data_IF_105024460396
#
_entry.id   IF_105024460396
#
_cell.length_a   1.000
_cell.length_b   1.000
_cell.length_c   1.000
_cell.angle_alpha   90.00
_cell.angle_beta   90.00
_cell.angle_gamma   90.00
#
_symmetry.space_group_name_H-M   'P 1'
#
loop_
_entity.id
_entity.type
_entity.pdbx_description
1 polymer ?
#
# COMPACT_ATOMS: atom_id res chain seq x y z
N UNK A 1 76.60 29.16 41.37
CA UNK A 1 75.85 28.57 42.64
C UNK A 1 74.67 28.57 41.86
N UNK A 2 74.05 27.66 41.38
CA UNK A 2 72.65 26.99 41.47
C UNK A 2 71.32 27.78 41.91
N UNK A 3 70.02 27.54 41.53
CA UNK A 3 69.52 26.54 41.09
C UNK A 3 68.01 26.97 40.34
N UNK A 4 67.77 26.49 39.16
CA UNK A 4 66.14 26.54 38.38
C UNK A 4 65.18 27.70 39.17
N UNK A 5 64.05 27.70 38.85
CA UNK A 5 62.90 27.11 37.70
C UNK A 5 61.81 27.82 37.69
N UNK A 6 61.33 26.63 36.44
CA UNK A 6 60.03 27.76 35.84
C UNK A 6 58.47 27.11 36.05
N UNK A 7 57.43 27.68 35.65
CA UNK A 7 56.27 27.52 35.49
C UNK A 7 55.24 28.39 34.75
N UNK A 8 55.27 28.84 33.87
CA UNK A 8 54.35 28.50 32.31
C UNK A 8 52.78 28.97 32.57
N UNK A 9 52.02 30.08 32.35
CA UNK A 9 51.22 30.40 30.68
C UNK A 9 49.91 29.50 31.36
N UNK A 10 48.81 29.63 31.24
CA UNK A 10 47.97 30.97 29.67
C UNK A 10 46.79 31.23 30.10
N UNK A 11 46.17 32.84 30.22
CA UNK A 11 45.52 33.61 29.44
C UNK A 11 44.36 33.12 29.30
N UNK A 12 43.27 34.25 29.53
CA UNK A 12 41.72 34.18 29.24
C UNK A 12 41.51 35.64 28.91
N UNK A 13 41.40 35.72 26.84
CA UNK A 13 41.20 37.14 26.12
C UNK A 13 40.09 37.97 26.34
N UNK A 14 40.37 39.28 26.26
CA UNK A 14 39.46 40.36 25.99
C UNK A 14 38.78 40.65 24.88
N UNK A 15 37.66 41.73 24.69
CA UNK A 15 37.29 42.38 23.70
C UNK A 15 35.70 42.84 23.58
N UNK A 16 34.68 43.58 24.33
CA UNK A 16 34.61 44.88 23.24
C UNK A 16 33.63 45.11 21.82
N UNK A 17 32.95 45.54 22.18
CA UNK A 17 32.52 46.72 20.90
C UNK A 17 31.12 47.22 21.53
N UNK A 18 30.95 48.77 22.06
CA UNK A 18 30.51 49.64 20.93
C UNK A 18 28.95 49.83 21.05
N UNK A 19 28.99 50.92 21.63
CA UNK A 19 27.36 52.17 21.82
C UNK A 19 26.65 51.87 19.99
N UNK A 20 25.32 52.08 19.88
CA UNK A 20 24.67 53.23 19.42
C UNK A 20 23.32 53.64 19.57
N UNK A 21 22.58 54.73 20.22
CA UNK A 21 21.62 55.02 19.89
C UNK A 21 19.96 54.70 19.95
N UNK A 22 19.39 54.97 20.78
CA UNK A 22 17.92 55.27 20.96
C UNK A 22 17.28 56.60 20.63
N UNK A 23 16.48 56.48 19.83
CA UNK A 23 14.93 57.40 20.65
C UNK A 23 13.95 57.67 20.05
N UNK A 24 12.88 57.43 19.60
CA UNK A 24 11.42 58.26 19.32
C UNK A 24 10.46 58.39 17.82
N UNK A 25 9.61 58.38 18.12
CA UNK A 25 8.16 58.76 18.38
C UNK A 25 7.02 57.87 17.18
N UNK A 26 6.11 57.46 17.99
CA UNK A 26 4.38 57.91 17.17
C UNK A 26 4.39 56.82 15.72
N UNK A 27 3.49 55.85 16.21
CA UNK A 27 1.80 56.07 15.20
C UNK A 27 0.79 54.68 15.45
N UNK A 28 0.00 54.60 15.55
CA UNK A 28 -1.23 53.68 16.17
C UNK A 28 -1.70 53.24 14.49
N UNK A 29 -1.40 52.07 14.47
CA UNK A 29 -2.02 51.36 13.17
C UNK A 29 -2.36 49.97 14.21
N UNK A 30 -3.54 49.61 13.96
CA UNK A 30 -4.18 47.93 14.09
C UNK A 30 -3.62 46.99 12.92
N UNK A 31 -2.72 46.20 13.88
CA UNK A 31 -2.62 44.67 12.66
C UNK A 31 -3.24 43.76 13.34
N UNK A 32 -4.12 43.56 12.18
CA UNK A 32 -4.58 41.90 12.03
C UNK A 32 -3.98 40.93 11.96
N UNK A 33 -3.57 39.90 13.22
CA UNK A 33 -3.05 38.74 13.19
C UNK A 33 -3.22 38.01 11.93
N UNK A 34 -3.01 38.09 10.92
CA UNK A 34 -2.97 36.54 9.81
C UNK A 34 -1.80 35.79 10.67
N UNK A 35 -3.36 35.06 10.93
CA UNK A 35 -3.16 33.06 11.62
C UNK A 35 -2.98 33.12 10.25
N UNK A 36 -2.27 32.88 9.09
CA UNK A 36 -2.33 31.62 8.24
C UNK A 36 -2.17 30.37 9.07
N UNK A 37 -3.40 29.71 8.99
CA UNK A 37 -3.91 28.33 9.46
C UNK A 37 -2.72 27.91 7.80
N UNK A 38 -1.36 27.25 7.95
CA UNK A 38 -1.31 26.60 7.45
C UNK A 38 -2.09 25.15 7.13
N UNK A 39 -2.83 25.06 6.60
CA UNK A 39 -3.61 23.77 6.66
C UNK A 39 -3.09 22.97 5.34
N UNK A 40 -1.99 22.16 6.34
CA UNK A 40 -1.28 21.33 5.26
C UNK A 40 -2.36 20.14 4.92
N UNK A 41 -2.98 20.14 3.24
CA UNK A 41 -3.74 19.28 3.14
C UNK A 41 -2.78 17.95 3.09
N UNK A 42 -2.51 17.19 4.49
CA UNK A 42 -2.22 15.93 3.99
C UNK A 42 -2.79 15.08 2.71
N UNK A 43 -1.89 15.23 1.70
CA UNK A 43 -2.18 14.21 0.45
C UNK A 43 -2.43 12.90 1.23
N UNK A 44 -3.39 11.80 0.76
CA UNK A 44 -3.55 10.74 1.52
C UNK A 44 -3.59 9.81 0.44
N UNK A 45 -2.34 9.50 0.13
CA UNK A 45 -1.83 8.62 -0.83
C UNK A 45 -3.02 7.99 -1.24
N UNK A 46 -3.12 7.53 -3.04
CA UNK A 46 -4.23 6.96 -3.33
C UNK A 46 -3.95 5.02 -3.71
N UNK A 47 -3.34 4.76 -3.17
CA UNK A 47 -2.55 3.37 -3.04
C UNK A 47 -2.70 2.26 -1.93
N UNK A 48 -3.56 1.39 -1.88
CA UNK A 48 -3.60 0.47 -1.34
C UNK A 48 -2.52 -0.28 -0.79
N UNK A 49 -1.96 -0.98 0.28
CA UNK A 49 -1.50 -1.99 0.15
C UNK A 49 -1.60 -3.51 1.05
N UNK A 50 -1.83 -4.64 0.90
CA UNK A 50 -2.83 -5.41 1.12
C UNK A 50 -1.28 -6.95 1.65
N UNK A 51 -1.74 -7.44 2.28
CA UNK A 51 -0.67 -8.55 2.43
C UNK A 51 -1.65 -9.81 2.91
N UNK A 52 -1.97 -10.82 2.00
CA UNK A 52 -3.22 -11.97 2.18
C UNK A 52 -1.98 -13.27 2.21
N UNK A 53 -2.67 -14.53 3.35
CA UNK A 53 -1.93 -15.53 3.69
C UNK A 53 -2.62 -16.66 2.45
N UNK A 54 -1.90 -17.55 2.16
CA UNK A 54 -2.12 -18.65 1.33
C UNK A 54 -3.23 -19.80 2.75
N UNK A 55 -3.86 -20.87 1.75
CA UNK A 55 -5.04 -21.43 2.57
C UNK A 55 -4.15 -21.61 3.26
N UNK A 56 -3.38 -22.51 3.99
CA UNK A 56 -3.02 -22.98 5.39
C UNK A 56 -1.83 -21.82 6.29
N UNK A 57 -2.38 -20.84 5.94
CA UNK A 57 -1.69 -19.30 6.53
C UNK A 57 -2.70 -19.39 7.78
N UNK A 58 -2.29 -19.47 8.47
CA UNK A 58 -3.32 -19.18 9.93
C UNK A 58 -2.92 -17.83 11.21
N UNK A 59 -2.00 -17.01 10.46
CA UNK A 59 -1.81 -15.87 10.71
C UNK A 59 -2.12 -14.64 10.37
N UNK A 60 -2.28 -14.82 8.68
CA UNK A 60 -2.50 -13.65 8.13
C UNK A 60 -3.86 -14.59 7.41
N UNK A 61 -5.08 -13.64 6.80
CA UNK A 61 -6.14 -14.25 5.98
C UNK A 61 -5.88 -14.30 4.78
N UNK A 62 -6.36 -14.86 4.06
CA UNK A 62 -6.44 -15.44 2.45
C UNK A 62 -7.31 -14.38 1.54
N UNK A 63 -8.76 -13.84 2.25
CA UNK A 63 -9.61 -13.61 1.38
C UNK A 63 -9.70 -11.55 1.43
N UNK A 64 -9.87 -10.84 0.21
CA UNK A 64 -9.97 -9.65 0.57
C UNK A 64 -11.27 -9.26 0.15
N UNK A 65 -12.11 -8.13 0.61
CA UNK A 65 -12.91 -7.22 -0.02
C UNK A 65 -12.28 -6.04 -0.25
N UNK A 66 -12.51 -5.38 -1.35
CA UNK A 66 -11.98 -4.17 -2.19
C UNK A 66 -12.94 -3.00 -1.48
N UNK A 67 -13.97 -3.18 -1.00
CA UNK A 67 -15.22 -2.35 -0.83
C UNK A 67 -14.58 -1.87 0.81
N UNK A 68 -14.97 -2.70 1.71
CA UNK A 68 -14.36 -3.12 2.79
C UNK A 68 -13.06 -2.59 3.33
N UNK A 69 -11.98 -2.46 2.16
CA UNK A 69 -10.48 -2.63 2.45
C UNK A 69 -9.84 -3.19 3.84
N UNK A 70 -10.49 -4.68 3.62
CA UNK A 70 -10.12 -5.52 4.87
C UNK A 70 -9.56 -7.03 4.19
N UNK A 71 -8.62 -7.17 4.73
CA UNK A 71 -8.67 -8.79 4.96
C UNK A 71 -9.15 -9.60 5.75
N UNK A 72 -10.06 -10.99 5.57
CA UNK A 72 -11.02 -11.61 6.46
C UNK A 72 -9.87 -13.41 6.29
N UNK A 73 -10.17 -13.87 7.24
CA UNK A 73 -10.25 -15.37 7.50
C UNK A 73 -10.85 -16.07 6.25
N UNK A 74 -11.02 -17.59 6.23
CA UNK A 74 -12.06 -18.04 5.79
C UNK A 74 -13.38 -17.91 6.21
N UNK A 75 -13.39 -18.25 8.04
CA UNK A 75 -14.48 -18.18 8.49
C UNK A 75 -15.14 -17.37 8.53
N UNK A 76 -14.70 -15.87 8.62
CA UNK A 76 -14.94 -14.45 8.72
C UNK A 76 -15.48 -14.16 7.58
N UNK A 77 -14.86 -14.78 6.13
CA UNK A 77 -15.08 -14.65 4.69
C UNK A 77 -16.21 -15.11 4.46
N UNK A 78 -16.86 -16.59 4.34
CA UNK A 78 -17.62 -17.10 4.69
C UNK A 78 -18.96 -16.80 4.71
N UNK A 79 -18.83 -15.38 5.96
CA UNK A 79 -20.46 -14.77 6.09
C UNK A 79 -20.26 -13.90 5.48
N UNK A 80 -19.74 -13.74 4.63
CA UNK A 80 -19.65 -11.84 3.50
C UNK A 80 -19.10 -12.20 2.14
N UNK A 81 -19.53 -13.55 2.04
CA UNK A 81 -19.21 -13.72 0.48
C UNK A 81 -19.55 -13.11 -0.50
N UNK A 82 -20.77 -12.36 -0.80
CA UNK A 82 -21.13 -11.33 -1.43
C UNK A 82 -20.18 -10.17 -1.27
N UNK A 83 -19.01 -10.09 -0.63
CA UNK A 83 -18.21 -8.51 -0.55
C UNK A 83 -16.46 -9.43 -0.78
N UNK A 84 -16.41 -10.56 -1.46
CA UNK A 84 -15.11 -10.75 -1.27
C UNK A 84 -14.09 -10.87 -2.67
N UNK A 85 -13.52 -10.11 -2.92
CA UNK A 85 -12.99 -9.93 -4.09
C UNK A 85 -12.06 -10.89 -4.58
N UNK A 86 -10.97 -11.17 -3.53
CA UNK A 86 -9.59 -11.55 -3.85
C UNK A 86 -9.50 -12.71 -2.67
N UNK A 87 -9.30 -13.57 -3.28
CA UNK A 87 -8.63 -15.07 -2.25
C UNK A 87 -6.95 -15.14 -2.83
N UNK A 88 -6.21 -15.31 -2.17
CA UNK A 88 -5.13 -15.79 -2.00
C UNK A 88 -4.93 -18.04 -1.71
N UNK A 89 -4.59 -18.36 -2.71
CA UNK A 89 -3.87 -19.57 -2.49
C UNK A 89 -2.27 -20.02 -3.10
N UNK A 90 -1.89 -21.10 -2.78
CA UNK A 90 -0.81 -21.96 -3.43
C UNK A 90 -1.53 -23.10 -3.79
N UNK A 91 -1.03 -23.66 -5.07
CA UNK A 91 -0.63 -25.10 -5.77
C UNK A 91 0.70 -25.25 -6.41
N UNK A 92 0.85 -26.46 -6.88
CA UNK A 92 2.10 -26.62 -7.25
C UNK A 92 1.91 -26.35 -8.89
N UNK A 93 2.80 -25.48 -9.55
CA UNK A 93 2.60 -25.25 -10.82
C UNK A 93 1.57 -23.87 -11.28
N UNK A 94 0.74 -23.79 -10.40
CA UNK A 94 0.20 -22.11 -10.43
C UNK A 94 1.21 -21.25 -9.31
N UNK A 95 1.79 -21.68 -8.63
CA UNK A 95 2.33 -20.97 -7.37
C UNK A 95 1.19 -20.29 -6.43
N UNK A 96 1.95 -19.08 -6.04
CA UNK A 96 1.12 -18.42 -5.36
C UNK A 96 0.08 -17.37 -6.20
N UNK A 97 -0.94 -17.51 -6.12
CA UNK A 97 -2.11 -16.58 -7.07
C UNK A 97 -2.92 -16.40 -6.44
N UNK A 98 -3.55 -15.09 -6.51
CA UNK A 98 -4.49 -14.71 -6.81
C UNK A 98 -6.17 -15.23 -7.51
N UNK A 99 -7.47 -15.07 -7.12
CA UNK A 99 -8.23 -15.46 -7.87
C UNK A 99 -9.30 -15.00 -7.10
N UNK A 100 -10.65 -14.85 -7.97
CA UNK A 100 -12.11 -14.72 -7.84
C UNK A 100 -12.79 -15.48 -6.72
N UNK A 101 -13.34 -15.35 -6.13
CA UNK A 101 -14.24 -16.68 -5.58
C UNK A 101 -15.24 -16.97 -7.01
N UNK A 102 -15.60 -16.06 -7.81
CA UNK A 102 -16.10 -16.87 -9.00
C UNK A 102 -15.71 -17.65 -10.14
N UNK A 103 -13.63 -17.54 -9.54
CA UNK A 103 -13.36 -18.71 -10.16
C UNK A 103 -13.39 -20.17 -9.97
N UNK A 104 -13.88 -20.07 -9.15
CA UNK A 104 -14.39 -22.09 -8.89
C UNK A 104 -13.31 -22.60 -8.59
N UNK A 105 -12.50 -22.31 -7.76
CA UNK A 105 -11.61 -22.87 -7.06
C UNK A 105 -11.68 -23.65 -6.15
N UNK A 106 -11.44 -25.29 -6.70
CA UNK A 106 -11.75 -26.91 -5.76
C UNK A 106 -10.80 -27.15 -5.13
N UNK A 107 -10.55 -28.00 -4.19
CA UNK A 107 -9.68 -28.74 -3.58
C UNK A 107 -8.83 -28.22 -2.91
N UNK A 108 -9.04 -27.10 -2.85
CA UNK A 108 -7.77 -26.21 -2.36
C UNK A 108 -8.01 -25.84 -0.84
N UNK A 109 -8.71 -25.20 -0.44
CA UNK A 109 -9.37 -24.51 0.35
C UNK A 109 -10.38 -25.61 1.21
N UNK A 110 -10.36 -26.21 2.73
CA UNK A 110 -11.19 -27.10 2.99
C UNK A 110 -12.29 -26.72 4.21
N UNK A 111 -12.63 -27.71 4.64
CA UNK A 111 -13.94 -27.67 6.21
C UNK A 111 -15.03 -26.90 4.66
N UNK A 112 -15.83 -26.69 5.94
CA UNK A 112 -18.09 -26.14 5.53
C UNK A 112 -17.30 -24.94 5.41
N UNK A 113 -16.57 -23.98 5.08
CA UNK A 113 -16.67 -22.29 5.50
C UNK A 113 -15.12 -22.39 3.86
N UNK A 114 -15.10 -23.52 3.23
CA UNK A 114 -14.27 -23.34 1.89
C UNK A 114 -15.21 -23.01 1.04
N UNK A 115 -14.71 -21.98 0.05
CA UNK A 115 -15.13 -21.14 -1.39
C UNK A 115 -16.15 -22.09 -2.00
N UNK A 116 -15.71 -23.33 -2.02
CA UNK A 116 -16.48 -24.06 -2.68
C UNK A 116 -17.91 -24.03 -2.24
N UNK A 117 -18.68 -23.93 -1.22
CA UNK A 117 -19.89 -24.14 -0.32
C UNK A 117 -20.45 -22.98 -0.58
N UNK A 118 -19.78 -22.00 -0.77
CA UNK A 118 -20.74 -20.39 -0.97
C UNK A 118 -21.79 -20.57 -1.82
N UNK A 119 -22.41 -20.03 -1.33
CA UNK A 119 -23.70 -19.48 -3.03
C UNK A 119 -23.61 -18.35 -3.02
N UNK A 120 -22.89 -17.46 -2.86
CA UNK A 120 -22.82 -16.58 -3.48
C UNK A 120 -21.10 -16.13 -3.93
N UNK A 121 -20.61 -15.58 -5.31
CA UNK A 121 -19.57 -15.45 -5.63
C UNK A 121 -19.18 -14.66 -6.52
N UNK A 122 -18.55 -13.35 -6.35
CA UNK A 122 -18.26 -12.50 -6.88
C UNK A 122 -17.28 -12.90 -7.87
N UNK A 123 -17.14 -12.62 -8.99
CA UNK A 123 -16.08 -12.53 -10.12
C UNK A 123 -14.94 -11.15 -10.38
N UNK A 124 -13.77 -11.78 -10.14
CA UNK A 124 -12.68 -10.21 -10.67
C UNK A 124 -11.94 -10.77 -11.78
N UNK A 125 -11.96 -10.03 -12.90
CA UNK A 125 -11.14 -10.91 -13.81
C UNK A 125 -9.50 -9.40 -13.75
N UNK A 126 -8.76 -10.87 -13.93
CA UNK A 126 -7.22 -10.47 -13.83
C UNK A 126 -6.59 -10.50 -15.31
N UNK A 127 -5.77 -9.28 -15.69
CA UNK A 127 -5.10 -9.31 -16.67
C UNK A 127 -3.80 -8.78 -16.56
N UNK A 128 -2.97 -10.02 -16.80
CA UNK A 128 -1.00 -9.24 -16.54
C UNK A 128 -0.55 -8.22 -17.42
N UNK A 129 -0.44 -7.09 -17.32
CA UNK A 129 0.22 -5.86 -17.91
C UNK A 129 1.62 -5.52 -18.20
N UNK A 130 1.79 -5.05 -19.57
CA UNK A 130 3.51 -4.89 -20.05
C UNK A 130 4.00 -3.76 -19.54
N UNK A 131 3.07 -3.27 -18.20
CA UNK A 131 3.81 -1.67 -17.10
C UNK A 131 4.79 -2.59 -16.50
N UNK A 132 5.91 -1.13 -16.29
CA UNK A 132 6.63 -1.29 -15.42
C UNK A 132 6.65 -0.98 -13.64
N UNK A 133 7.37 -0.96 -13.00
CA UNK A 133 7.28 -0.83 -11.54
C UNK A 133 7.10 0.77 -11.70
N UNK A 134 8.16 1.64 -12.56
CA UNK A 134 8.59 3.04 -12.75
C UNK A 134 6.91 3.64 -12.94
N UNK A 135 6.38 2.89 -14.09
CA UNK A 135 5.10 3.87 -14.80
C UNK A 135 3.74 3.48 -13.69
N UNK A 136 4.02 2.12 -12.97
CA UNK A 136 2.83 2.09 -12.03
C UNK A 136 3.37 3.06 -10.73
N UNK A 137 4.37 3.36 -10.29
CA UNK A 137 4.60 4.00 -8.99
C UNK A 137 4.79 5.68 -9.26
N UNK A 138 4.20 5.90 -10.57
CA UNK A 138 4.00 7.46 -10.95
C UNK A 138 2.34 7.74 -11.50
N UNK A 139 1.86 6.41 -11.07
CA UNK A 139 0.37 6.75 -10.74
C UNK A 139 -0.06 7.75 -9.77
N UNK A 140 -1.40 8.00 -10.50
CA UNK A 140 -2.69 8.85 -9.56
C UNK A 140 -3.86 8.62 -9.73
N UNK A 141 -4.61 9.17 -8.95
CA UNK A 141 -6.28 8.28 -9.20
C UNK A 141 -6.98 8.37 -10.32
N UNK A 142 -6.31 9.98 -10.80
CA UNK A 142 -7.28 10.36 -12.26
C UNK A 142 -6.51 9.77 -13.58
N UNK A 143 -5.60 8.87 -13.27
CA UNK A 143 -4.92 8.28 -14.12
C UNK A 143 -5.52 7.26 -15.08
N UNK A 144 -6.09 7.79 -16.64
CA UNK A 144 -6.70 6.73 -16.92
C UNK A 144 -6.39 5.68 -17.66
N UNK A 145 -4.96 5.23 -17.52
CA UNK A 145 -3.98 4.49 -17.83
C UNK A 145 -4.57 3.45 -16.63
N UNK A 146 -5.40 2.91 -15.44
CA UNK A 146 -5.87 2.54 -14.21
C UNK A 146 -6.84 1.63 -15.23
N UNK A 147 -7.94 2.52 -15.70
CA UNK A 147 -8.76 2.16 -16.81
C UNK A 147 -8.67 1.06 -18.27
N UNK A 148 -7.51 1.82 -19.10
CA UNK A 148 -7.25 1.53 -20.11
C UNK A 148 -6.36 0.49 -20.29
N UNK A 149 -5.57 -0.15 -19.11
CA UNK A 149 -4.76 -1.22 -18.53
C UNK A 149 -5.52 -2.43 -19.09
N UNK A 150 -6.57 -2.42 -18.68
CA UNK A 150 -7.44 -3.97 -18.40
C UNK A 150 -7.84 -3.94 -20.04
N UNK A 151 -7.64 -5.38 -20.20
CA UNK A 151 -8.13 -6.29 -21.32
C UNK A 151 -9.26 -7.42 -21.31
N UNK A 152 -10.44 -7.01 -21.53
CA UNK A 152 -11.09 -7.92 -21.26
C UNK A 152 -10.95 -9.20 -21.82
N UNK A 153 -10.81 -8.98 -23.24
CA UNK A 153 -10.31 -10.37 -24.26
C UNK A 153 -9.63 -11.56 -23.57
N UNK A 154 -8.12 -11.18 -22.54
CA UNK A 154 -7.20 -11.74 -22.34
C UNK A 154 -7.48 -11.61 -20.65
N UNK A 155 -7.88 -10.62 -20.30
CA UNK A 155 -8.56 -11.29 -18.37
C UNK A 155 -9.05 -12.39 -18.59
N UNK A 156 -8.59 -13.39 -16.98
CA UNK A 156 -9.01 -14.70 -16.47
C UNK A 156 -9.26 -13.83 -14.77
N UNK A 157 -10.06 -14.90 -14.14
CA UNK A 157 -10.66 -15.25 -13.42
C UNK A 157 -9.46 -15.54 -11.90
N UNK A 158 -7.82 -15.65 -12.39
CA UNK A 158 -7.25 -16.14 -11.67
C UNK A 158 -5.65 -15.19 -12.20
N UNK A 159 -4.78 -14.52 -11.16
CA UNK A 159 -3.92 -14.23 -11.75
C UNK A 159 -3.04 -15.11 -10.67
N UNK A 160 -1.80 -15.99 -11.44
CA UNK A 160 -1.30 -16.84 -11.16
C UNK A 160 0.40 -17.16 -11.74
N UNK A 161 1.39 -17.68 -10.79
CA UNK A 161 2.34 -17.60 -10.79
C UNK A 161 3.32 -15.84 -10.59
N UNK A 162 2.84 -15.54 -9.14
CA UNK A 162 2.65 -14.22 -8.89
C UNK A 162 4.33 -14.09 -8.34
N UNK A 163 4.54 -13.03 -9.17
CA UNK A 163 6.15 -12.81 -8.96
C UNK A 163 6.34 -11.02 -8.77
N UNK A 164 7.36 -10.76 -7.89
CA UNK A 164 8.17 -9.39 -7.41
C UNK A 164 8.03 -8.40 -8.61
N UNK A 165 7.33 -7.24 -8.55
CA UNK A 165 6.95 -6.59 -9.81
C UNK A 165 6.33 -6.82 -11.06
N UNK A 166 5.28 -7.99 -11.04
CA UNK A 166 4.24 -8.32 -12.18
C UNK A 166 3.45 -7.08 -11.71
N UNK A 167 2.46 -6.24 -12.20
CA UNK A 167 1.59 -5.51 -12.64
C UNK A 167 0.18 -6.02 -13.45
N UNK A 168 -0.92 -6.30 -12.45
CA UNK A 168 -2.17 -6.62 -13.06
C UNK A 168 -3.27 -5.90 -13.14
N UNK A 169 -3.82 -5.38 -14.66
CA UNK A 169 -5.14 -4.84 -14.31
C UNK A 169 -6.10 -5.56 -13.50
N UNK A 170 -7.03 -5.49 -12.72
CA UNK A 170 -8.02 -5.85 -12.59
C UNK A 170 -9.66 -5.44 -12.75
N UNK A 171 -10.68 -6.42 -12.80
CA UNK A 171 -11.85 -5.29 -12.95
C UNK A 171 -12.64 -6.53 -11.97
N UNK A 172 -13.25 -5.40 -11.22
CA UNK A 172 -14.29 -6.33 -10.23
C UNK A 172 -15.86 -6.34 -10.76
N UNK A 173 -16.54 -6.76 -10.08
CA UNK A 173 -18.08 -7.40 -10.43
C UNK A 173 -18.58 -6.38 -10.51
N UNK A 174 -18.39 -5.52 -9.56
CA UNK A 174 -18.87 -3.92 -9.52
C UNK A 174 -18.15 -2.77 -10.55
N UNK A 175 -17.49 -3.01 -11.13
CA UNK A 175 -17.27 -2.20 -12.17
C UNK A 175 -15.90 -1.47 -11.83
N UNK A 176 -15.49 -1.87 -10.54
CA UNK A 176 -14.06 -0.78 -10.48
C UNK A 176 -12.81 -1.70 -11.27
N UNK A 177 -12.29 -0.56 -11.66
CA UNK A 177 -11.02 -0.76 -12.22
C UNK A 177 -9.86 -0.73 -11.83
N UNK A 178 -8.76 -1.47 -11.27
CA UNK A 178 -7.47 -1.36 -11.00
C UNK A 178 -6.43 -1.82 -11.28
N UNK A 179 -4.72 -0.94 -11.07
CA UNK A 179 -4.14 -1.92 -11.23
C UNK A 179 -3.37 -2.25 -9.66
N UNK A 180 -2.77 -3.73 -9.67
CA UNK A 180 -1.85 -3.77 -8.28
C UNK A 180 -0.60 -4.34 -9.02
N UNK A 181 0.34 -4.08 -8.15
CA UNK A 181 1.62 -4.35 -8.59
C UNK A 181 2.20 -5.44 -7.07
N UNK A 182 2.44 -6.74 -7.69
CA UNK A 182 3.53 -7.54 -6.50
C UNK A 182 4.36 -7.31 -6.31
N UNK A 183 4.54 -6.85 -4.57
CA UNK A 183 5.58 -6.10 -3.84
C UNK A 183 6.43 -7.22 -3.00
N UNK A 184 5.87 -8.56 -2.31
CA UNK A 184 6.30 -9.30 -1.88
C UNK A 184 5.52 -11.13 -2.14
N UNK A 185 6.48 -12.11 -2.16
CA UNK A 185 5.91 -13.06 -2.95
C UNK A 185 7.01 -14.38 -1.35
N UNK A 186 5.71 -15.13 -0.76
CA UNK A 186 6.44 -15.84 0.05
C UNK A 186 5.82 -17.78 -0.38
N UNK A 187 6.34 -18.53 -1.40
CA UNK A 187 5.46 -19.71 -1.68
C UNK A 187 5.59 -20.53 -0.32
N UNK A 188 4.70 -21.32 -0.67
CA UNK A 188 4.41 -22.01 0.17
C UNK A 188 2.60 -22.37 0.53
N UNK A 189 1.85 -22.68 0.77
CA UNK A 189 0.85 -23.06 1.39
C UNK A 189 0.25 -22.36 2.81
N UNK A 190 1.50 -22.67 3.67
CA UNK A 190 1.61 -21.68 4.31
C UNK A 190 1.92 -19.94 4.18
N UNK A 191 2.15 -19.97 3.04
CA UNK A 191 2.87 -18.48 2.18
C UNK A 191 2.20 -17.61 2.20
N UNK A 192 2.51 -16.50 1.49
CA UNK A 192 1.83 -14.94 1.01
C UNK A 192 2.24 -14.83 0.14
N UNK A 193 1.22 -13.38 -0.36
CA UNK A 193 1.59 -12.07 -0.98
C UNK A 193 1.07 -11.04 -0.83
N UNK A 194 1.99 -9.85 -0.75
CA UNK A 194 1.56 -8.26 -0.67
C UNK A 194 1.48 -7.70 -2.24
N UNK A 195 0.85 -7.14 -2.18
CA UNK A 195 0.88 -6.33 -3.31
C UNK A 195 -0.44 -5.07 -2.87
N UNK A 196 0.29 -3.82 -3.71
CA UNK A 196 -0.04 -2.68 -3.30
C UNK A 196 -0.96 -2.09 -4.84
N UNK A 197 -2.50 -1.67 -4.54
CA UNK A 197 -2.55 -1.27 -5.96
C UNK A 197 -3.41 0.22 -5.97
N UNK A 198 -3.54 0.50 -6.80
CA UNK A 198 -5.05 1.50 -7.05
C UNK A 198 -5.83 1.54 -7.88
N UNK A 199 -7.16 1.93 -7.75
CA UNK A 199 -8.38 2.03 -8.24
C UNK A 199 -9.11 3.28 -8.75
N UNK A 200 -9.94 2.87 -9.80
CA UNK A 200 -10.87 4.01 -9.97
C UNK A 200 -12.08 3.22 -10.79
N UNK A 201 -13.42 3.63 -10.74
CA UNK A 201 -14.39 3.52 -10.64
C UNK A 201 -14.44 4.34 -11.90
#
# INVERSE_FOLDING_TARGET
>A
MSIYSYRKISKLKFTIMKKLTYLLLFAFIASSVFIACDDEEETVSPFHTVKLGAQDNTSIGGFYSINDKKVYTQDVAATKQETIDFLCFYEEGNDISLASPGANITDIFTGTTSPETWTTTDTTWFYQTELTTVQFDALTEDDELIVTSYNADEARRKAKLLTVGNIYAFKTQDAYYGLFKVTEVVPDSIGSVEFTYIIKK
#
